data_IF_695223992084
#
_entry.id   IF_695223992084
#
_cell.length_a   1.000
_cell.length_b   1.000
_cell.length_c   1.000
_cell.angle_alpha   90.00
_cell.angle_beta   90.00
_cell.angle_gamma   90.00
#
_symmetry.space_group_name_H-M   'P 1'
#
loop_
_entity.id
_entity.type
_entity.pdbx_description
1 polymer ?
#
# COMPACT_ATOMS: atom_id res chain seq x y z
N UNK A 1 -6.68 -18.79 16.66
CA UNK A 1 -6.18 -17.48 16.29
C UNK A 1 -5.10 -16.81 17.42
N UNK A 2 -3.92 -16.85 16.37
CA UNK A 2 -2.49 -16.43 16.77
C UNK A 2 -2.50 -15.31 16.57
N UNK A 3 -3.13 -14.62 15.73
CA UNK A 3 -2.73 -12.53 15.95
C UNK A 3 -1.72 -12.47 15.40
N UNK A 4 -1.15 -13.14 14.38
CA UNK A 4 0.02 -12.84 13.84
C UNK A 4 0.21 -11.09 13.19
N UNK A 5 -0.90 -10.52 12.78
CA UNK A 5 -0.74 -9.13 12.16
C UNK A 5 -1.57 -8.19 13.14
N UNK A 6 -0.67 -7.21 13.50
CA UNK A 6 -1.53 -5.96 14.27
C UNK A 6 -1.37 -5.08 13.20
N UNK A 7 -2.76 -4.35 13.23
CA UNK A 7 -2.83 -2.78 11.85
C UNK A 7 -3.57 -2.08 13.16
N UNK A 8 -2.67 -0.74 12.81
CA UNK A 8 -3.34 0.32 13.33
C UNK A 8 -3.65 1.29 12.48
N UNK A 9 -5.01 1.85 12.46
CA UNK A 9 -5.53 3.37 11.13
C UNK A 9 -5.40 4.31 12.45
N UNK A 10 -4.97 5.40 12.10
CA UNK A 10 -5.19 6.46 12.75
C UNK A 10 -5.23 8.20 11.20
N UNK A 11 -6.65 8.35 11.82
CA UNK A 11 -6.53 9.81 11.26
C UNK A 11 -6.55 11.10 11.83
N UNK A 12 -5.94 11.97 11.44
CA UNK A 12 -5.69 13.42 12.28
C UNK A 12 -5.90 14.72 11.67
N UNK A 13 -6.87 15.38 11.81
CA UNK A 13 -6.61 16.86 11.06
C UNK A 13 -7.06 17.87 12.29
N UNK A 14 -6.31 19.13 12.11
CA UNK A 14 -7.10 20.29 12.38
C UNK A 14 -6.46 21.78 11.37
N UNK A 15 -7.84 22.50 11.47
CA UNK A 15 -8.06 23.51 10.51
C UNK A 15 -9.19 24.73 10.96
N UNK A 16 -8.82 25.40 11.23
CA UNK A 16 -9.69 26.97 11.36
C UNK A 16 -10.67 26.27 12.12
N UNK A 17 -10.12 26.13 13.83
CA UNK A 17 -10.82 25.60 14.76
C UNK A 17 -11.64 24.13 14.66
N UNK A 18 -11.81 23.52 13.76
CA UNK A 18 -12.23 22.18 13.41
C UNK A 18 -11.29 21.32 13.34
N UNK A 19 -11.65 19.91 14.08
CA UNK A 19 -10.62 18.83 14.20
C UNK A 19 -11.62 17.54 13.98
N UNK A 20 -10.31 16.39 13.88
CA UNK A 20 -10.75 15.24 13.89
C UNK A 20 -9.64 14.43 15.00
N UNK A 21 -10.27 14.55 15.87
CA UNK A 21 -8.41 13.86 17.19
C UNK A 21 -8.21 12.70 16.87
N UNK A 22 -6.82 12.21 17.45
CA UNK A 22 -5.91 10.79 17.29
C UNK A 22 -6.53 9.64 17.85
N UNK A 23 -7.62 9.62 17.54
CA UNK A 23 -8.19 7.76 17.51
C UNK A 23 -7.97 7.07 16.08
N UNK A 24 -7.50 5.77 17.18
CA UNK A 24 -6.32 4.54 16.20
C UNK A 24 -7.48 3.27 16.48
N UNK A 25 -7.74 2.89 15.09
CA UNK A 25 -8.53 1.75 15.02
C UNK A 25 -7.45 0.67 15.39
N UNK A 26 -7.71 0.06 16.27
CA UNK A 26 -6.61 -1.18 16.23
C UNK A 26 -7.88 -2.82 16.01
N UNK A 27 -6.23 -3.62 15.39
CA UNK A 27 -7.05 -4.72 14.98
C UNK A 27 -5.80 -6.12 14.76
N UNK A 28 -6.31 -6.97 15.69
CA UNK A 28 -4.95 -7.75 15.55
C UNK A 28 -5.94 -9.08 14.11
N UNK A 29 -5.30 -9.74 13.56
CA UNK A 29 -5.52 -10.72 12.19
C UNK A 29 -4.79 -11.82 12.58
N UNK A 30 -5.40 -12.96 11.91
CA UNK A 30 -4.54 -14.00 11.43
C UNK A 30 -4.22 -14.29 10.42
N UNK A 31 -3.28 -14.79 10.39
CA UNK A 31 -2.55 -14.71 8.77
C UNK A 31 -3.25 -16.24 8.14
N UNK A 32 -3.47 -16.00 6.96
CA UNK A 32 -3.81 -17.63 6.25
C UNK A 32 -2.85 -18.28 5.76
N UNK A 33 -1.58 -17.39 5.23
CA UNK A 33 -0.75 -18.27 4.70
C UNK A 33 0.73 -17.67 5.84
N UNK A 34 2.29 -18.19 5.06
CA UNK A 34 3.33 -18.00 6.00
C UNK A 34 4.14 -16.96 5.57
N UNK A 35 4.10 -16.23 4.08
CA UNK A 35 4.79 -15.39 4.06
C UNK A 35 4.38 -14.01 3.95
N UNK A 36 5.48 -12.97 4.07
CA UNK A 36 5.81 -11.54 3.88
C UNK A 36 6.93 -11.09 3.95
N UNK A 37 6.92 -9.68 3.25
CA UNK A 37 7.74 -9.18 2.89
C UNK A 37 7.97 -7.62 2.99
N UNK A 38 8.92 -6.86 3.28
CA UNK A 38 9.01 -5.11 3.00
C UNK A 38 9.91 -4.95 1.91
N UNK A 39 9.94 -5.41 0.20
CA UNK A 39 10.59 -4.90 -0.23
C UNK A 39 10.59 -3.49 -0.86
N UNK A 40 11.03 -3.02 -1.87
CA UNK A 40 10.84 -1.81 -2.39
C UNK A 40 11.62 -1.68 -4.13
N UNK A 41 10.47 -1.10 -5.08
CA UNK A 41 10.09 -0.98 -6.32
C UNK A 41 10.56 0.33 -6.62
N UNK A 42 11.27 0.60 -7.98
CA UNK A 42 11.44 1.46 -8.42
C UNK A 42 10.32 1.56 -9.84
N UNK A 43 9.49 2.57 -9.51
CA UNK A 43 7.48 2.38 -10.57
C UNK A 43 7.80 3.76 -11.30
N UNK A 44 7.78 3.19 -12.97
CA UNK A 44 8.08 4.15 -13.82
C UNK A 44 7.18 4.53 -14.20
N UNK A 45 7.13 5.62 -15.55
CA UNK A 45 5.78 6.17 -15.93
C UNK A 45 4.80 5.73 -17.11
N UNK A 46 5.67 4.55 -17.33
CA UNK A 46 4.54 3.22 -17.65
C UNK A 46 3.54 2.61 -16.63
N UNK A 47 2.44 1.40 -17.05
CA UNK A 47 1.77 0.50 -15.73
C UNK A 47 2.12 -0.36 -15.53
N UNK A 48 2.95 -0.37 -14.38
CA UNK A 48 4.21 -1.47 -14.06
C UNK A 48 3.36 -2.55 -12.85
N UNK A 49 3.32 -3.88 -13.07
CA UNK A 49 3.18 -4.94 -12.01
C UNK A 49 3.98 -3.93 -10.48
N UNK A 50 3.65 -4.57 -9.40
CA UNK A 50 4.31 -4.68 -8.25
C UNK A 50 4.61 -5.79 -8.09
N UNK A 51 5.50 -5.74 -7.95
CA UNK A 51 6.98 -6.72 -7.41
C UNK A 51 7.24 -6.71 -5.90
N UNK A 52 6.47 -8.02 -5.09
CA UNK A 52 6.80 -7.92 -3.53
C UNK A 52 6.88 -9.30 -3.71
N UNK A 53 7.90 -10.34 -4.44
CA UNK A 53 7.73 -11.62 -4.32
C UNK A 53 5.87 -12.47 -3.94
N UNK A 54 6.10 -11.80 -5.26
CA UNK A 54 4.37 -12.44 -5.31
C UNK A 54 4.52 -13.87 -6.18
N UNK A 55 5.72 -14.56 -6.07
CA UNK A 55 5.77 -15.99 -6.20
C UNK A 55 5.38 -16.63 -4.99
N UNK A 56 6.18 -16.45 -3.77
CA UNK A 56 5.17 -16.98 -2.23
C UNK A 56 3.94 -16.83 -1.89
N UNK A 57 3.85 -15.24 -2.22
CA UNK A 57 2.93 -14.66 -1.25
C UNK A 57 2.04 -14.13 -2.38
N UNK A 58 0.40 -14.94 -2.43
CA UNK A 58 -0.35 -15.45 -3.17
C UNK A 58 -1.85 -15.10 -2.39
N UNK A 59 -2.71 -14.77 -3.21
CA UNK A 59 -4.20 -14.84 -2.72
C UNK A 59 -4.56 -13.02 -2.15
N UNK A 60 -5.25 -13.04 -1.50
CA UNK A 60 -5.66 -11.76 -0.59
C UNK A 60 -3.99 -11.08 0.57
N UNK A 61 -4.06 -10.12 0.47
CA UNK A 61 -2.89 -9.60 0.96
C UNK A 61 -3.44 -9.00 1.91
N UNK A 62 -2.50 -8.23 3.05
CA UNK A 62 -2.47 -6.67 3.58
C UNK A 62 -1.10 -5.70 3.26
N UNK A 63 -1.64 -5.00 2.60
CA UNK A 63 -0.18 -4.02 1.65
C UNK A 63 0.07 -2.63 2.68
N UNK A 64 0.37 -2.11 2.71
CA UNK A 64 1.21 -0.90 3.01
C UNK A 64 2.11 -0.70 1.87
N UNK A 65 1.79 0.35 1.46
CA UNK A 65 2.58 1.46 0.17
C UNK A 65 3.23 2.68 0.62
N UNK A 66 4.23 3.08 0.32
CA UNK A 66 4.66 4.07 0.65
C UNK A 66 5.70 4.90 -0.54
N UNK A 67 5.24 6.44 -0.73
CA UNK A 67 6.19 6.92 -2.08
C UNK A 67 7.37 7.46 -1.03
N UNK A 68 8.35 7.29 -1.54
CA UNK A 68 9.30 7.62 -0.89
C UNK A 68 10.22 8.75 -1.79
N UNK A 69 10.02 9.02 -2.77
CA UNK A 69 10.28 10.42 -3.29
C UNK A 69 9.85 11.53 -2.97
N UNK A 70 10.91 12.78 -3.04
CA UNK A 70 10.48 14.13 -2.51
C UNK A 70 9.69 15.15 -3.31
N UNK A 71 8.76 14.56 -4.75
CA UNK A 71 9.08 15.60 -5.66
C UNK A 71 8.15 15.03 -6.31
N UNK A 72 7.94 13.88 -6.68
CA UNK A 72 6.39 13.15 -7.62
C UNK A 72 5.42 11.86 -6.69
N UNK A 73 4.68 11.80 -7.63
CA UNK A 73 3.35 11.04 -7.09
C UNK A 73 3.45 9.30 -7.87
N UNK A 74 3.12 8.69 -7.03
CA UNK A 74 2.68 7.46 -7.79
C UNK A 74 1.11 7.54 -7.43
N UNK A 75 0.56 6.32 -8.44
CA UNK A 75 -0.79 5.91 -8.65
C UNK A 75 -0.78 4.41 -8.36
N UNK A 76 -1.46 3.95 -7.31
CA UNK A 76 -1.60 2.72 -7.22
C UNK A 76 -2.96 1.98 -7.98
N UNK A 77 -3.09 0.57 -8.79
CA UNK A 77 -4.33 0.58 -9.58
C UNK A 77 -4.45 -0.90 -9.14
N UNK A 78 -5.84 -1.70 -9.27
CA UNK A 78 -6.19 -2.92 -9.12
C UNK A 78 -6.46 -3.90 -9.98
N UNK A 79 -5.73 -2.74 -11.63
CA UNK A 79 -5.77 -3.71 -12.95
C UNK A 79 -4.62 -2.91 -13.84
N UNK A 80 -3.77 -3.64 -15.11
CA UNK A 80 -3.10 -3.50 -15.80
C UNK A 80 -3.71 -2.19 -16.67
N UNK A 81 -4.89 -2.00 -16.82
CA UNK A 81 -5.37 -0.64 -17.58
C UNK A 81 -6.02 0.50 -16.95
N UNK A 82 -5.37 0.88 -15.67
CA UNK A 82 -5.45 1.93 -15.05
C UNK A 82 -7.11 2.10 -14.91
N UNK A 83 -7.65 1.52 -15.11
CA UNK A 83 -9.14 1.79 -15.05
C UNK A 83 -9.48 1.93 -13.43
N UNK A 84 -9.26 1.04 -12.55
CA UNK A 84 -9.84 0.72 -11.13
C UNK A 84 -8.50 1.78 -10.04
N UNK A 85 -8.26 3.24 -10.01
CA UNK A 85 -7.54 3.82 -9.27
C UNK A 85 -7.79 3.26 -7.64
N UNK A 86 -6.72 3.07 -6.75
CA UNK A 86 -7.22 2.43 -5.30
C UNK A 86 -6.39 3.64 -4.84
N UNK A 87 -5.10 4.08 -5.15
CA UNK A 87 -4.72 5.77 -4.14
C UNK A 87 -3.65 6.18 -4.90
N UNK A 88 -3.82 7.47 -4.46
CA UNK A 88 -2.32 7.95 -5.27
C UNK A 88 -2.01 8.86 -4.42
N UNK A 89 -0.82 8.36 -4.35
CA UNK A 89 0.63 8.78 -3.34
C UNK A 89 1.36 10.09 -3.71
N UNK A 90 1.08 11.29 -2.97
CA UNK A 90 1.82 12.07 -3.57
C UNK A 90 3.41 12.52 -2.05
N UNK A 91 4.30 13.15 -2.49
CA UNK A 91 5.47 12.55 -2.33
C UNK A 91 5.86 12.66 -0.64
N UNK A 92 6.10 11.47 -0.39
CA UNK A 92 6.23 11.09 1.25
C UNK A 92 5.09 9.92 1.65
N UNK A 93 4.12 10.52 0.87
CA UNK A 93 2.64 10.00 1.85
C UNK A 93 2.84 8.36 1.87
N UNK A 94 1.66 7.94 2.52
CA UNK A 94 1.56 6.17 2.54
C UNK A 94 0.03 5.41 2.61
N UNK A 95 -0.53 4.47 2.13
CA UNK A 95 -1.19 4.57 2.46
C UNK A 95 -1.64 2.33 2.71
N UNK A 96 -2.63 2.25 3.70
CA UNK A 96 -3.14 0.79 3.87
C UNK A 96 -3.88 0.27 2.65
N UNK A 97 -3.92 -1.12 2.40
CA UNK A 97 -4.60 -1.23 1.21
C UNK A 97 -5.18 -2.94 2.27
N UNK A 98 -6.53 -3.23 2.36
CA UNK A 98 -6.35 -4.30 3.30
C UNK A 98 -7.57 -5.43 2.58
N UNK A 99 -7.06 -6.51 2.74
CA UNK A 99 -7.52 -7.90 1.71
C UNK A 99 -7.60 -7.39 0.33
N UNK A 100 -6.39 -7.24 -0.23
CA UNK A 100 -6.03 -6.92 -1.78
C UNK A 100 -5.29 -8.21 -2.60
N UNK A 101 -6.22 -8.10 -3.58
CA UNK A 101 -5.86 -9.26 -4.24
C UNK A 101 -4.09 -9.41 -4.99
N UNK A 102 -2.76 -10.43 -4.91
CA UNK A 102 -1.74 -9.73 -4.88
C UNK A 102 -1.48 -9.54 -5.87
N UNK A 103 -1.87 -10.59 -7.18
CA UNK A 103 -1.67 -10.78 -8.32
C UNK A 103 -2.04 -9.58 -9.18
N UNK A 104 -2.42 -8.67 -8.80
CA UNK A 104 -4.06 -7.67 -9.91
C UNK A 104 -3.36 -6.16 -9.44
N UNK A 105 -2.28 -6.02 -8.20
CA UNK A 105 -1.83 -4.76 -8.03
C UNK A 105 -0.91 -3.97 -9.22
N UNK A 106 -1.04 -2.59 -9.60
CA UNK A 106 -0.38 -2.00 -10.48
C UNK A 106 0.41 -0.48 -10.08
N UNK A 107 1.83 -0.13 -10.19
CA UNK A 107 1.78 1.42 -10.18
C UNK A 107 2.50 1.83 -11.32
N UNK A 108 2.00 2.99 -11.36
CA UNK A 108 2.27 4.14 -12.48
C UNK A 108 2.84 5.45 -11.78
N UNK A 109 4.14 5.75 -12.20
CA UNK A 109 4.78 7.50 -11.75
C UNK A 109 3.80 7.91 -12.70
N UNK A 110 4.09 9.68 -12.44
CA UNK A 110 3.81 10.69 -13.31
C UNK A 110 4.95 11.02 -13.83
N UNK A 111 6.08 11.36 -14.00
CA UNK A 111 7.06 12.12 -15.00
C UNK A 111 8.42 11.51 -14.91
N UNK A 112 8.44 11.10 -13.76
CA UNK A 112 9.98 9.93 -13.52
C UNK A 112 9.27 8.93 -12.74
N UNK A 113 10.67 8.02 -12.86
CA UNK A 113 10.23 6.67 -11.70
C UNK A 113 10.34 7.15 -10.44
N UNK A 114 9.78 6.47 -9.46
CA UNK A 114 9.46 6.59 -8.07
C UNK A 114 10.05 5.42 -7.23
N UNK A 115 11.03 5.78 -6.22
CA UNK A 115 11.07 4.46 -5.59
C UNK A 115 9.67 4.29 -4.42
N UNK A 116 9.35 2.80 -4.36
CA UNK A 116 7.94 3.09 -3.17
C UNK A 116 8.84 1.77 -2.62
N UNK A 117 8.22 1.68 -1.04
CA UNK A 117 8.44 0.73 0.21
C UNK A 117 7.05 0.18 0.12
N UNK A 118 7.35 -1.19 0.11
CA UNK A 118 5.80 -2.35 0.52
C UNK A 118 6.24 -2.75 1.65
N UNK A 119 5.07 -2.86 2.64
CA UNK A 119 5.13 -3.88 3.92
C UNK A 119 3.62 -5.06 3.35
N UNK A 120 4.03 -5.91 2.98
CA UNK A 120 3.19 -6.47 2.83
C UNK A 120 2.92 -8.88 3.60
N UNK A 121 1.83 -9.11 3.79
CA UNK A 121 1.56 -10.13 4.74
C UNK A 121 0.12 -10.32 3.60
N UNK A 122 0.30 -11.98 4.11
CA UNK A 122 -1.09 -12.94 3.43
C UNK A 122 -2.07 -12.40 4.36
N UNK A 123 -3.01 -12.02 3.99
CA UNK A 123 -4.76 -11.59 4.75
C UNK A 123 -5.06 -12.77 5.31
#
# INVERSE_FOLDING_TARGET
MANEQTVGVTFTASKGGASIPSAAWNGSFDMTGTHMDAPTQSIGTSNEALDFNTTDITGDVNLAVKNLDASNYVEIFKDSGNSHLLSKLLPGQACMLMNVPSASLYGRANTAAVLVQFKIAQA
#
